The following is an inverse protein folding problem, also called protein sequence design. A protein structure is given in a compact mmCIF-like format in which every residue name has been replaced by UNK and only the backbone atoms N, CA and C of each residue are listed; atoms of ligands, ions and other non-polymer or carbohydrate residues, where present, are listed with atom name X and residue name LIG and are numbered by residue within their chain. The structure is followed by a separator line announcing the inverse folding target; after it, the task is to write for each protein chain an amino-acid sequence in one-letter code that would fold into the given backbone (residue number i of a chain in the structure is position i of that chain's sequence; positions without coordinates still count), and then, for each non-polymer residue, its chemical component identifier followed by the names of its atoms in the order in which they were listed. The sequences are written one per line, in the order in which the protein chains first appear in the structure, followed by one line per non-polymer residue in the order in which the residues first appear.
data_IF_406990057559
#
_entry.id   IF_406990057559
#
_cell.length_a   1.000
_cell.length_b   1.000
_cell.length_c   1.000
_cell.angle_alpha   90.00
_cell.angle_beta   90.00
_cell.angle_gamma   90.00
#
_symmetry.space_group_name_H-M   'P 1'
#
loop_
_entity.id
_entity.type
_entity.pdbx_description
1 polymer ?
#
# COMPACT_ATOMS: atom_id res chain seq x y z
N UNK A 1 3.09 -9.30 72.50
CA UNK A 1 3.20 -8.06 71.74
C UNK A 1 4.72 -7.96 71.05
N UNK A 2 5.07 -8.56 70.37
CA UNK A 2 6.04 -7.85 69.19
C UNK A 2 5.84 -8.28 67.77
N UNK A 3 5.42 -6.91 67.05
CA UNK A 3 5.48 -6.99 66.20
C UNK A 3 6.87 -6.84 65.07
N UNK A 4 7.40 -7.53 63.71
CA UNK A 4 8.19 -6.74 62.93
C UNK A 4 7.73 -6.85 61.87
N UNK A 5 7.79 -5.80 61.57
CA UNK A 5 7.54 -4.99 60.23
C UNK A 5 8.32 -5.34 59.15
N UNK A 6 8.19 -5.91 58.40
CA UNK A 6 9.18 -5.98 57.09
C UNK A 6 8.97 -5.06 55.92
N UNK A 7 9.48 -3.81 55.80
CA UNK A 7 9.53 -2.83 54.30
C UNK A 7 9.86 -3.89 53.44
N UNK A 8 9.15 -4.18 52.47
CA UNK A 8 9.45 -4.61 51.24
C UNK A 8 9.31 -3.57 50.40
N UNK A 9 10.98 -2.62 49.69
CA UNK A 9 11.17 -1.95 49.45
C UNK A 9 10.78 -2.43 47.94
N UNK A 10 9.80 -2.16 47.16
CA UNK A 10 9.62 -3.03 45.42
C UNK A 10 10.20 -1.57 44.41
N UNK A 11 11.51 -2.12 44.22
CA UNK A 11 12.24 -1.18 43.01
C UNK A 11 10.97 -1.67 41.95
N UNK A 12 9.70 -0.77 41.30
CA UNK A 12 9.82 -0.75 39.78
C UNK A 12 10.49 -0.15 38.97
N UNK A 13 11.43 -1.69 38.32
CA UNK A 13 12.28 -0.88 37.21
C UNK A 13 11.20 -0.97 35.69
N UNK A 14 11.38 0.35 35.58
CA UNK A 14 10.75 0.68 34.05
C UNK A 14 11.75 0.09 33.39
N UNK A 15 10.89 -1.03 32.70
CA UNK A 15 11.67 -1.38 31.04
C UNK A 15 11.09 -0.62 30.23
N UNK A 16 11.92 0.60 29.74
CA UNK A 16 11.45 1.18 28.68
C UNK A 16 11.70 0.13 27.37
N UNK A 17 10.61 -0.73 27.14
CA UNK A 17 11.25 -1.78 25.95
C UNK A 17 11.26 -0.70 24.63
N UNK A 18 12.34 -0.46 23.92
CA UNK A 18 12.63 0.22 22.90
C UNK A 18 11.84 -0.37 21.99
N UNK A 19 10.54 0.10 21.30
CA UNK A 19 10.32 -0.20 20.06
C UNK A 19 11.33 -0.61 19.15
N UNK A 20 11.43 -1.57 18.52
CA UNK A 20 12.61 -1.89 17.77
C UNK A 20 12.53 -1.24 16.53
N UNK A 21 13.66 -0.65 16.16
CA UNK A 21 14.22 0.73 15.32
C UNK A 21 13.99 0.07 13.87
N UNK A 22 13.17 0.59 12.97
CA UNK A 22 12.69 0.32 11.53
C UNK A 22 14.15 -0.27 10.83
N UNK A 23 13.78 -1.18 10.44
CA UNK A 23 15.28 -2.02 9.18
C UNK A 23 14.82 -1.67 8.18
N UNK A 24 15.44 -0.68 7.32
CA UNK A 24 17.04 -0.09 7.42
C UNK A 24 16.75 1.25 8.57
N UNK A 25 17.47 1.66 9.25
CA UNK A 25 17.62 3.19 9.68
C UNK A 25 17.27 4.13 8.95
N UNK A 26 17.73 3.94 7.86
CA UNK A 26 17.44 4.81 6.84
C UNK A 26 16.13 5.08 5.99
N UNK A 27 15.19 4.33 6.53
CA UNK A 27 14.02 4.45 6.37
C UNK A 27 13.08 5.65 7.17
N UNK A 28 13.78 5.40 8.52
CA UNK A 28 13.17 6.81 9.75
C UNK A 28 13.75 8.10 9.28
N UNK A 29 14.79 8.30 8.39
CA UNK A 29 15.41 9.83 7.88
C UNK A 29 14.21 10.82 7.55
N UNK A 30 13.78 11.58 8.08
CA UNK A 30 12.90 12.84 7.24
C UNK A 30 14.06 13.48 5.95
N UNK A 31 13.08 13.55 4.52
CA UNK A 31 14.50 14.37 3.95
C UNK A 31 13.92 15.82 3.88
N UNK A 32 14.56 16.77 3.64
CA UNK A 32 14.37 17.90 3.21
C UNK A 32 13.09 18.15 1.92
N UNK A 33 11.68 18.49 2.44
CA UNK A 33 10.73 18.62 1.81
C UNK A 33 11.13 19.59 1.00
N UNK A 34 11.17 19.47 -0.22
CA UNK A 34 11.08 20.65 -1.20
C UNK A 34 9.85 21.98 -1.23
N UNK A 35 10.43 23.33 -1.64
CA UNK A 35 9.38 23.93 -0.98
C UNK A 35 8.05 24.34 -2.26
N UNK A 36 8.42 23.64 -3.25
CA UNK A 36 7.24 23.50 -4.36
C UNK A 36 7.09 21.80 -4.35
N UNK A 37 6.91 21.17 -3.73
CA UNK A 37 6.59 19.73 -3.82
C UNK A 37 4.93 19.56 -3.57
N UNK A 38 4.33 19.10 -4.94
CA UNK A 38 2.78 19.09 -4.83
C UNK A 38 2.66 17.86 -5.93
N UNK A 39 3.16 16.72 -5.59
CA UNK A 39 3.23 15.18 -5.52
C UNK A 39 2.06 15.05 -5.81
N UNK A 40 1.75 14.07 -7.35
CA UNK A 40 0.18 13.71 -7.70
C UNK A 40 0.43 12.25 -6.60
N UNK A 41 -0.66 12.27 -5.67
CA UNK A 41 -0.88 10.90 -4.84
C UNK A 41 -2.52 10.83 -4.38
N UNK A 42 -2.90 9.83 -3.86
CA UNK A 42 -4.56 9.77 -3.30
C UNK A 42 -5.46 9.70 -4.06
N UNK A 43 -6.41 8.40 -4.37
CA UNK A 43 -7.14 8.16 -4.85
C UNK A 43 -8.41 9.05 -4.32
N UNK A 44 -8.52 9.92 -4.69
CA UNK A 44 -9.80 10.94 -4.36
C UNK A 44 -11.03 10.27 -3.96
N UNK A 45 -11.64 9.52 -4.75
CA UNK A 45 -12.43 8.43 -5.19
C UNK A 45 -12.83 7.27 -4.44
N UNK A 46 -11.91 6.92 -3.50
CA UNK A 46 -11.39 5.78 -2.91
C UNK A 46 -11.73 4.15 -3.92
N UNK A 47 -11.74 3.30 -3.60
CA UNK A 47 -11.63 1.91 -3.80
C UNK A 47 -13.12 1.57 -4.45
N UNK A 48 -13.78 1.23 -5.57
CA UNK A 48 -15.15 0.97 -6.05
C UNK A 48 -15.29 -0.68 -5.87
N UNK A 49 -14.50 -1.90 -5.66
CA UNK A 49 -14.63 -3.20 -4.86
C UNK A 49 -15.84 -3.40 -4.69
N UNK A 50 -16.84 -4.23 -5.22
CA UNK A 50 -17.70 -4.30 -4.98
C UNK A 50 -17.99 -5.10 -3.51
N UNK A 51 -18.88 -5.17 -2.72
CA UNK A 51 -18.85 -6.13 -1.83
C UNK A 51 -19.05 -7.12 -1.92
N UNK A 52 -18.08 -8.62 -1.73
CA UNK A 52 -18.46 -9.72 -2.19
C UNK A 52 -19.93 -10.92 -1.71
N UNK A 53 -20.84 -10.65 -2.45
CA UNK A 53 -21.67 -11.91 -2.03
C UNK A 53 -21.63 -12.96 -2.46
N UNK A 54 -20.80 -13.00 -3.99
CA UNK A 54 -20.87 -14.02 -4.88
C UNK A 54 -19.50 -14.88 -4.31
N UNK A 55 -19.60 -16.18 -3.80
CA UNK A 55 -18.95 -17.25 -3.42
C UNK A 55 -19.45 -17.73 -5.32
N UNK A 56 -18.82 -17.80 -6.08
CA UNK A 56 -18.85 -18.13 -7.39
C UNK A 56 -17.70 -18.95 -7.86
N UNK A 57 -18.15 -20.27 -7.98
CA UNK A 57 -17.69 -22.15 -8.52
C UNK A 57 -16.58 -22.04 -8.90
N UNK A 58 -15.57 -21.44 -8.88
CA UNK A 58 -13.83 -22.34 -8.98
C UNK A 58 -14.05 -22.49 -6.96
N UNK A 59 -14.03 -23.71 -6.88
CA UNK A 59 -13.16 -23.97 -5.49
C UNK A 59 -12.02 -23.43 -5.15
N UNK A 60 -11.59 -22.53 -4.67
CA UNK A 60 -10.87 -22.03 -4.11
C UNK A 60 -11.42 -21.99 -2.52
N UNK A 61 -10.03 -23.19 -2.04
CA UNK A 61 -10.26 -23.46 -0.58
C UNK A 61 -10.73 -22.19 -0.10
N UNK A 62 -11.56 -22.50 1.22
CA UNK A 62 -11.95 -21.24 2.29
C UNK A 62 -11.27 -20.14 2.17
N UNK A 63 -12.17 -18.93 2.61
CA UNK A 63 -11.99 -17.68 2.33
C UNK A 63 -10.74 -17.45 3.82
N UNK A 64 -9.47 -17.60 3.41
CA UNK A 64 -8.75 -17.21 4.85
C UNK A 64 -7.82 -15.54 4.37
N UNK A 65 -8.67 -14.84 5.46
CA UNK A 65 -7.62 -13.36 5.35
C UNK A 65 -6.59 -13.73 5.17
N UNK A 66 -5.61 -12.90 4.72
CA UNK A 66 -4.43 -13.67 4.19
C UNK A 66 -4.10 -14.23 2.88
N UNK A 67 -4.92 -14.17 1.76
CA UNK A 67 -4.38 -14.54 0.47
C UNK A 67 -3.10 -14.56 -0.05
N UNK A 68 -2.54 -14.89 -0.98
CA UNK A 68 -1.33 -15.08 -1.63
C UNK A 68 -1.36 -15.57 -2.78
N UNK A 69 -0.22 -15.31 -3.54
CA UNK A 69 -0.22 -15.01 -5.02
C UNK A 69 0.00 -16.55 -5.12
N UNK A 70 -1.04 -17.21 -6.50
CA UNK A 70 -0.73 -18.84 -6.51
C UNK A 70 0.24 -18.80 -7.91
N UNK A 71 0.35 -17.88 -8.71
CA UNK A 71 1.15 -18.07 -10.11
C UNK A 71 2.61 -17.89 -9.56
N UNK A 72 3.24 -19.41 -9.71
CA UNK A 72 4.56 -18.85 -9.06
C UNK A 72 5.81 -18.21 -9.97
N UNK A 73 5.40 -17.83 -11.28
CA UNK A 73 5.83 -16.84 -12.54
C UNK A 73 5.43 -15.59 -11.74
N UNK A 74 4.87 -15.28 -11.18
CA UNK A 74 4.61 -13.98 -10.70
C UNK A 74 5.41 -14.00 -9.33
N UNK A 75 4.59 -14.71 -8.73
CA UNK A 75 4.79 -14.55 -6.96
C UNK A 75 6.34 -14.30 -6.65
N UNK A 76 6.84 -13.57 -5.79
CA UNK A 76 7.58 -13.08 -5.23
C UNK A 76 8.15 -13.45 -3.63
N UNK A 77 8.76 -14.74 -3.49
CA UNK A 77 8.96 -15.13 -1.93
C UNK A 77 10.31 -14.87 -0.99
N UNK A 78 10.82 -13.97 -2.27
CA UNK A 78 12.44 -14.11 -2.12
C UNK A 78 12.58 -12.46 -1.76
N UNK A 79 12.58 -12.14 -0.92
CA UNK A 79 12.25 -10.44 -0.62
C UNK A 79 13.73 -10.10 -1.11
N UNK A 80 14.13 -8.77 -1.66
CA UNK A 80 15.53 -8.43 -2.39
C UNK A 80 14.99 -6.73 -2.74
N UNK A 81 15.49 -6.18 -1.79
CA UNK A 81 15.57 -4.26 -1.62
C UNK A 81 16.30 -4.12 -2.89
N UNK A 82 17.29 -4.58 -3.35
CA UNK A 82 18.00 -4.33 -4.06
C UNK A 82 17.63 -4.76 -5.47
N UNK A 83 16.56 -5.12 -6.22
CA UNK A 83 16.17 -5.70 -7.21
C UNK A 83 15.51 -4.94 -8.40
N UNK A 84 15.70 -4.88 -9.59
CA UNK A 84 15.58 -4.04 -10.68
C UNK A 84 16.29 -3.14 -10.77
N UNK A 85 15.93 -1.77 -11.13
CA UNK A 85 17.01 -0.88 -12.27
C UNK A 85 17.81 0.08 -10.88
N UNK A 86 17.67 0.31 -9.78
CA UNK A 86 18.02 0.95 -9.18
C UNK A 86 16.51 2.23 -9.01
N UNK A 87 17.08 3.71 -8.58
CA UNK A 87 16.17 4.86 -8.93
C UNK A 87 15.47 5.08 -9.99
N UNK A 88 15.72 4.28 -10.97
CA UNK A 88 14.53 4.90 -12.20
C UNK A 88 15.04 6.46 -12.65
N UNK A 89 13.35 6.78 -13.71
CA UNK A 89 13.35 8.15 -13.65
C UNK A 89 12.48 8.88 -13.00
N UNK A 90 12.60 10.08 -12.65
CA UNK A 90 11.26 10.74 -12.39
C UNK A 90 10.34 11.47 -13.41
N UNK A 91 9.60 10.56 -14.10
CA UNK A 91 8.86 10.86 -15.65
C UNK A 91 7.51 9.96 -15.52
N UNK A 92 6.73 10.87 -16.43
CA UNK A 92 5.50 10.39 -16.71
C UNK A 92 5.18 9.90 -17.94
N UNK A 93 4.75 8.40 -17.93
CA UNK A 93 3.91 7.90 -19.32
C UNK A 93 3.10 7.91 -19.16
N UNK A 94 1.65 8.11 -20.57
CA UNK A 94 0.51 7.56 -20.04
C UNK A 94 0.80 6.04 -20.96
N UNK A 95 0.56 5.01 -19.95
CA UNK A 95 -0.15 3.59 -20.78
C UNK A 95 -1.38 3.54 -21.13
N UNK A 96 -1.41 2.90 -22.03
CA UNK A 96 -2.89 3.07 -22.79
C UNK A 96 -3.00 0.92 -23.00
N UNK A 97 -4.09 0.55 -22.73
CA UNK A 97 -4.30 -1.08 -23.09
C UNK A 97 -4.62 -1.79 -21.83
N UNK A 98 -4.28 -3.13 -22.09
CA UNK A 98 -4.02 -4.44 -21.49
C UNK A 98 -2.80 -4.39 -20.40
N UNK A 99 -1.67 -3.64 -19.91
CA UNK A 99 -0.82 -4.23 -19.53
C UNK A 99 0.27 -4.85 -19.77
N UNK A 100 -0.05 -4.97 -21.55
CA UNK A 100 1.34 -6.17 -21.62
C UNK A 100 2.39 -5.15 -21.93
N UNK A 101 3.84 -5.50 -21.72
CA UNK A 101 4.46 -5.68 -22.53
C UNK A 101 4.28 -4.59 -23.98
N UNK A 102 3.78 -5.94 -24.99
CA UNK A 102 3.73 -5.32 -26.17
C UNK A 102 3.02 -4.52 -26.30
N UNK A 103 2.17 -4.05 -25.55
CA UNK A 103 1.61 -2.22 -25.31
C UNK A 103 2.56 -1.36 -25.17
N UNK A 104 3.50 -1.93 -24.63
CA UNK A 104 4.47 -0.82 -23.92
C UNK A 104 4.31 -0.60 -22.47
N UNK A 105 3.95 -1.28 -21.95
CA UNK A 105 3.95 -2.01 -20.13
C UNK A 105 5.59 -1.68 -19.82
N UNK A 106 5.60 -1.61 -18.84
CA UNK A 106 6.66 -1.57 -18.47
C UNK A 106 7.22 -3.27 -18.13
N UNK A 107 8.10 -4.01 -18.33
CA UNK A 107 7.96 -5.00 -17.51
C UNK A 107 9.64 -5.12 -16.17
N UNK A 108 8.98 -6.40 -15.20
CA UNK A 108 9.67 -6.16 -14.19
C UNK A 108 11.16 -6.38 -14.13
N UNK A 109 12.10 -6.29 -15.00
CA UNK A 109 13.05 -5.72 -15.09
C UNK A 109 13.52 -4.32 -15.42
N UNK A 110 12.49 -3.75 -15.66
CA UNK A 110 12.63 -1.90 -15.88
C UNK A 110 12.07 -1.36 -14.65
N UNK A 111 11.63 -1.78 -13.63
CA UNK A 111 10.88 -1.32 -12.18
C UNK A 111 12.32 -1.42 -11.13
N UNK A 112 12.03 -0.10 -10.65
CA UNK A 112 13.37 0.16 -9.82
C UNK A 112 13.47 -0.49 -8.95
N UNK A 113 14.68 -0.76 -7.89
CA UNK A 113 14.22 -1.22 -6.66
C UNK A 113 13.33 -0.69 -5.60
N UNK A 114 13.38 -1.73 -4.37
CA UNK A 114 12.20 -1.26 -3.51
C UNK A 114 13.22 -0.11 -2.60
N UNK A 115 14.37 -0.39 -2.18
CA UNK A 115 15.43 0.72 -1.20
C UNK A 115 15.08 2.02 -2.59
N UNK A 116 15.75 2.01 -3.56
CA UNK A 116 15.42 3.05 -4.00
C UNK A 116 13.86 4.11 -4.17
N UNK A 117 12.92 3.11 -4.68
CA UNK A 117 11.25 3.39 -4.89
C UNK A 117 11.21 4.48 -3.50
N UNK A 118 11.42 3.42 -2.30
CA UNK A 118 10.97 3.65 -0.84
C UNK A 118 11.51 5.21 -0.54
N UNK A 119 12.63 5.35 -0.86
CA UNK A 119 13.78 6.53 -0.28
C UNK A 119 12.66 7.62 -0.94
N UNK A 120 12.60 7.80 -2.28
CA UNK A 120 12.62 8.91 -3.08
C UNK A 120 10.60 9.15 -3.17
N UNK A 121 10.15 8.20 -2.37
CA UNK A 121 9.02 8.54 -1.94
C UNK A 121 8.86 9.28 -0.61
N UNK A 122 9.99 8.72 0.12
CA UNK A 122 9.70 9.21 1.59
C UNK A 122 9.00 11.07 1.73
N UNK A 123 9.81 11.88 0.83
CA UNK A 123 9.19 13.47 0.93
C UNK A 123 7.49 13.35 1.09
N UNK A 124 7.05 12.52 0.27
CA UNK A 124 5.54 12.11 0.24
C UNK A 124 5.16 11.57 1.80
N UNK A 125 5.43 10.36 2.15
CA UNK A 125 5.06 10.06 3.32
C UNK A 125 5.39 10.71 4.46
N UNK A 126 6.04 11.62 4.33
CA UNK A 126 6.36 12.75 5.02
C UNK A 126 5.78 14.05 5.20
N UNK A 127 5.34 14.30 4.23
CA UNK A 127 4.05 15.31 3.89
C UNK A 127 2.83 14.97 3.97
N UNK A 128 1.85 14.27 3.25
CA UNK A 128 1.22 13.59 2.42
C UNK A 128 -0.26 14.10 3.64
N UNK A 129 -0.28 13.59 4.88
CA UNK A 129 -1.14 13.77 5.86
C UNK A 129 -1.72 15.35 5.92
N UNK A 130 -0.74 15.98 5.96
CA UNK A 130 -1.22 17.44 5.88
C UNK A 130 -2.17 17.84 4.67
N UNK A 131 -2.28 16.85 3.73
CA UNK A 131 -3.46 17.26 2.69
C UNK A 131 -5.07 16.76 3.58
N UNK A 132 -4.96 16.37 4.70
CA UNK A 132 -6.50 16.04 5.12
C UNK A 132 -6.31 16.68 6.34
N UNK A 133 -5.54 17.78 6.38
CA UNK A 133 -5.40 18.20 7.81
C UNK A 133 -5.03 17.84 9.24
N UNK A 134 -4.36 16.43 8.96
CA UNK A 134 -3.86 16.06 10.22
C UNK A 134 -2.08 15.72 10.06
N UNK A 135 -1.84 15.63 11.43
CA UNK A 135 -0.95 15.60 11.76
C UNK A 135 0.23 14.45 10.80
N UNK A 136 1.73 14.92 10.47
CA UNK A 136 2.48 14.06 8.98
C UNK A 136 3.25 13.02 10.40
N UNK A 137 3.03 12.10 9.56
CA UNK A 137 4.04 11.15 9.92
C UNK A 137 5.58 11.16 10.48
N UNK A 138 5.59 10.46 11.29
CA UNK A 138 6.73 10.46 12.29
C UNK A 138 7.78 9.54 11.59
N UNK A 139 9.19 9.77 11.67
CA UNK A 139 10.02 8.95 11.54
C UNK A 139 10.31 7.17 12.07
N UNK A 140 9.77 6.98 12.65
CA UNK A 140 8.88 5.86 13.58
C UNK A 140 7.79 5.13 12.58
N UNK A 141 6.65 5.59 12.24
CA UNK A 141 5.60 5.64 11.36
C UNK A 141 6.31 5.35 9.67
N UNK A 142 7.01 6.13 9.50
CA UNK A 142 7.51 6.01 7.82
C UNK A 142 8.41 4.52 8.22
N UNK A 143 9.17 4.15 8.96
CA UNK A 143 9.91 2.84 9.30
C UNK A 143 8.98 1.74 9.69
N UNK A 144 8.20 1.88 10.44
CA UNK A 144 6.64 0.65 10.32
C UNK A 144 5.89 0.96 8.83
N UNK A 145 6.09 1.37 7.55
CA UNK A 145 5.34 1.38 6.94
C UNK A 145 6.34 0.26 6.41
N UNK A 146 7.93 0.58 5.96
CA UNK A 146 8.43 -0.08 5.70
C UNK A 146 8.80 -2.09 6.13
N UNK A 147 8.70 -1.99 6.86
CA UNK A 147 8.54 -2.91 7.80
C UNK A 147 7.18 -4.15 7.59
N UNK A 148 6.19 -3.24 7.38
CA UNK A 148 4.76 -4.03 7.01
C UNK A 148 5.24 -4.43 5.90
N UNK A 149 5.35 -3.48 4.88
CA UNK A 149 5.40 -3.92 3.31
C UNK A 149 6.39 -5.34 3.55
N UNK A 150 7.34 -5.23 3.80
CA UNK A 150 8.53 -6.35 3.79
C UNK A 150 7.60 -7.72 4.20
N UNK A 151 7.28 -7.45 5.71
CA UNK A 151 6.55 -8.63 6.20
C UNK A 151 5.52 -9.15 5.76
N UNK A 152 4.50 -8.37 4.87
CA UNK A 152 3.29 -8.62 4.30
C UNK A 152 4.03 -9.09 2.74
N UNK A 153 4.48 -8.66 2.09
CA UNK A 153 5.06 -9.31 0.97
C UNK A 153 5.65 -10.88 1.26
N UNK A 154 6.81 -11.05 1.76
CA UNK A 154 6.67 -12.08 2.43
C UNK A 154 5.88 -13.40 2.47
N UNK A 155 5.02 -12.87 3.35
CA UNK A 155 3.14 -13.86 3.48
C UNK A 155 2.59 -14.01 2.32
N UNK A 156 2.43 -13.03 1.33
CA UNK A 156 1.45 -13.09 0.41
C UNK A 156 2.63 -13.64 -0.96
N UNK A 157 3.55 -13.28 -1.24
CA UNK A 157 4.48 -13.49 -2.51
C UNK A 157 3.98 -12.29 -3.22
N UNK A 158 2.99 -11.05 -2.86
CA UNK A 158 3.10 -10.18 -3.64
C UNK A 158 4.40 -9.59 -3.91
N UNK A 159 4.82 -8.93 -5.00
CA UNK A 159 6.04 -7.67 -4.63
C UNK A 159 6.45 -6.61 -4.24
N UNK A 160 6.96 -6.28 -3.10
CA UNK A 160 7.33 -4.89 -2.30
C UNK A 160 6.53 -3.78 -2.66
N UNK A 161 7.36 -3.85 -4.20
CA UNK A 161 7.25 -2.86 -5.00
C UNK A 161 5.91 -1.88 -5.04
N UNK A 162 5.17 -3.12 -5.83
CA UNK A 162 3.64 -3.33 -5.60
C UNK A 162 3.00 -3.07 -4.72
N UNK A 163 3.21 -2.84 -3.36
CA UNK A 163 2.38 -2.78 -1.89
C UNK A 163 2.98 -1.12 -2.15
N UNK A 164 4.32 -0.90 -2.09
CA UNK A 164 4.49 0.76 -1.82
C UNK A 164 3.38 1.61 -3.27
N UNK A 165 3.54 1.63 -4.60
CA UNK A 165 3.34 1.64 -5.37
C UNK A 165 1.48 2.26 -4.58
N UNK A 166 0.69 1.18 -4.22
CA UNK A 166 -0.45 0.92 -4.27
C UNK A 166 -0.51 2.04 -2.65
N UNK A 167 0.56 1.80 -1.47
CA UNK A 167 0.35 3.01 -0.33
C UNK A 167 0.34 4.30 -1.37
N UNK A 168 1.27 4.58 -1.75
CA UNK A 168 1.11 5.70 -2.13
C UNK A 168 0.60 6.40 -3.30
N UNK A 169 0.09 5.20 -3.93
CA UNK A 169 -1.70 5.78 -4.99
C UNK A 169 -2.98 5.98 -3.99
N UNK A 170 -3.01 5.07 -3.09
CA UNK A 170 -3.95 5.40 -2.10
C UNK A 170 -4.09 6.29 -1.21
N UNK A 171 -2.90 6.99 -0.21
CA UNK A 171 -3.03 7.77 0.44
C UNK A 171 -1.40 8.54 0.67
N UNK A 172 -0.34 8.08 -0.61
CA UNK A 172 0.63 9.10 -0.20
C UNK A 172 1.61 8.28 1.09
N UNK A 173 1.38 7.15 1.37
CA UNK A 173 1.50 6.80 2.60
C UNK A 173 1.68 7.53 4.31
N UNK A 174 0.33 8.55 3.97
CA UNK A 174 -0.62 8.71 5.50
C UNK A 174 -0.72 7.57 6.44
N UNK A 175 -0.24 7.40 7.19
CA UNK A 175 -0.85 6.09 8.07
C UNK A 175 -2.45 6.76 9.06
N UNK A 176 -2.37 8.27 9.15
CA UNK A 176 -3.98 8.60 9.25
C UNK A 176 -4.80 9.34 7.91
N UNK A 177 -4.58 8.87 6.73
CA UNK A 177 -5.44 9.16 5.89
C UNK A 177 -6.80 8.50 6.31
N UNK A 178 -7.92 9.64 6.07
CA UNK A 178 -9.17 9.76 6.87
C UNK A 178 -10.12 8.20 5.73
N UNK A 179 -10.66 7.64 7.07
CA UNK A 179 -11.39 6.09 6.27
C UNK A 179 -12.53 6.34 5.18
N UNK A 180 -12.78 6.64 3.96
CA UNK A 180 -13.73 7.41 3.01
C UNK A 180 -14.32 5.85 3.00
N UNK A 181 -15.87 6.52 2.70
CA UNK A 181 -17.38 5.71 3.30
C UNK A 181 -17.83 6.40 2.02
N UNK A 182 -18.14 5.91 0.79
CA UNK A 182 -19.30 6.19 -0.24
C UNK A 182 -20.47 4.61 -0.25
N UNK A 183 -20.40 4.08 0.50
CA UNK A 183 -21.35 2.69 0.55
C UNK A 183 -20.73 1.27 1.00
N UNK A 184 -19.04 1.78 0.87
CA UNK A 184 -18.38 0.96 1.09
C UNK A 184 -17.14 1.58 1.62
N UNK A 185 -16.68 1.03 2.96
CA UNK A 185 -15.82 1.80 4.07
C UNK A 185 -14.35 0.86 3.39
N UNK A 186 -13.28 2.42 3.29
CA UNK A 186 -11.63 2.01 2.43
C UNK A 186 -10.88 3.06 3.77
N UNK A 187 -10.68 1.80 4.44
CA UNK A 187 -9.66 2.51 5.53
C UNK A 187 -8.55 2.41 5.37
N UNK A 188 -7.57 2.95 6.17
CA UNK A 188 -6.04 3.38 6.06
C UNK A 188 -5.36 2.88 4.86
N UNK A 189 -3.64 2.51 5.27
CA UNK A 189 -2.60 3.30 4.03
C UNK A 189 -3.26 2.71 2.77
N UNK A 190 -3.78 1.79 2.37
CA UNK A 190 -4.27 1.20 1.30
C UNK A 190 -6.06 1.25 0.79
N UNK A 191 -6.32 2.09 1.55
CA UNK A 191 -8.10 2.63 1.29
C UNK A 191 -8.33 1.12 1.02
N UNK A 192 -8.31 -0.10 1.66
CA UNK A 192 -8.64 -1.62 1.45
C UNK A 192 -10.48 -1.64 1.76
N UNK A 193 -10.83 -2.49 1.07
CA UNK A 193 -12.39 -2.66 0.78
C UNK A 193 -13.02 -3.10 2.58
N UNK A 194 -13.46 -2.52 3.38
CA UNK A 194 -14.02 -2.92 4.78
C UNK A 194 -12.64 -3.40 5.65
N UNK A 195 -11.16 -2.68 5.67
CA UNK A 195 -10.40 -3.34 6.75
C UNK A 195 -10.45 -2.87 7.83
N UNK A 196 -10.01 -3.29 8.84
CA UNK A 196 -10.06 -3.26 10.03
C UNK A 196 -8.81 -2.42 10.56
N UNK A 197 -7.83 -2.07 9.90
CA UNK A 197 -6.63 -1.03 10.49
C UNK A 197 -7.21 -0.07 9.73
N UNK A 198 -6.93 1.42 10.82
CA UNK A 198 -7.12 2.47 10.30
C UNK A 198 -6.72 3.23 12.28
N UNK A 199 -6.17 4.57 11.47
CA UNK A 199 -5.83 5.65 12.71
C UNK A 199 -6.55 6.74 12.36
N UNK A 200 -7.24 6.77 11.43
CA UNK A 200 -8.42 7.80 11.31
C UNK A 200 -10.06 7.24 11.13
N UNK A 201 -10.42 6.83 11.73
CA UNK A 201 -11.54 6.08 12.15
C UNK A 201 -13.00 6.77 11.87
N UNK A 202 -13.48 6.69 10.73
CA UNK A 202 -15.30 7.37 10.40
C UNK A 202 -16.21 6.57 11.45
N UNK A 203 -15.54 5.51 12.50
CA UNK A 203 -16.56 4.78 13.54
C UNK A 203 -16.55 5.45 14.67
N UNK A 204 -15.36 5.51 15.56
CA UNK A 204 -15.02 5.87 16.47
C UNK A 204 -15.45 7.67 16.91
N UNK A 205 -14.50 8.31 15.50
CA UNK A 205 -14.03 9.90 15.07
C UNK A 205 -12.57 9.91 15.65
N UNK A 206 -12.04 9.04 16.01
CA UNK A 206 -10.74 9.15 17.22
C UNK A 206 -9.47 9.14 15.61
N UNK A 207 -8.30 9.94 15.81
CA UNK A 207 -7.12 10.45 15.35
C UNK A 207 -5.88 9.45 16.00
N UNK A 208 -5.49 8.57 15.86
CA UNK A 208 -4.17 7.97 16.55
C UNK A 208 -3.05 8.92 16.34
N UNK A 209 -2.15 9.28 17.32
CA UNK A 209 -0.96 9.98 17.07
C UNK A 209 -0.40 9.85 18.33
N UNK A 210 0.86 8.91 18.26
CA UNK A 210 1.54 7.69 16.89
C UNK A 210 0.17 7.03 16.89
N UNK A 211 0.29 6.54 15.15
CA UNK A 211 0.05 5.48 15.14
C UNK A 211 0.44 4.22 15.40
N UNK A 212 -0.17 3.36 15.93
CA UNK A 212 0.48 2.08 16.16
C UNK A 212 1.16 0.97 15.33
N UNK A 213 2.55 0.55 15.14
CA UNK A 213 3.10 -0.22 14.19
C UNK A 213 1.87 -1.63 13.85
N UNK A 214 1.50 -1.93 14.88
CA UNK A 214 0.52 -3.01 14.68
C UNK A 214 -0.69 -2.34 13.35
N UNK A 215 -1.32 -1.78 14.16
CA UNK A 215 -2.63 -0.75 13.15
C UNK A 215 -2.01 -0.63 11.74
N UNK A 216 -0.39 0.05 11.70
CA UNK A 216 0.23 0.06 9.81
C UNK A 216 0.27 -1.47 9.50
N UNK A 217 0.65 -2.12 10.07
CA UNK A 217 0.74 -3.27 9.98
C UNK A 217 -0.77 -3.59 9.30
N UNK A 218 -1.45 -4.02 10.16
CA UNK A 218 -2.60 -4.24 9.35
C UNK A 218 -3.27 -3.81 8.47
N UNK A 219 -3.55 -2.33 8.25
CA UNK A 219 -3.89 -1.62 7.28
C UNK A 219 -2.98 -2.33 5.80
N UNK A 220 -1.40 -2.70 5.89
CA UNK A 220 -0.86 -3.45 5.25
C UNK A 220 -1.55 -4.68 4.52
N UNK A 221 -1.46 -5.12 5.33
CA UNK A 221 -2.17 -6.61 5.68
C UNK A 221 -3.56 -6.56 5.12
N UNK A 222 -4.28 -5.99 5.48
CA UNK A 222 -5.69 -5.73 4.69
C UNK A 222 -5.63 -5.45 3.45
N UNK A 223 -5.11 -4.53 2.75
CA UNK A 223 -4.60 -3.73 1.57
C UNK A 223 -4.49 -4.81 0.63
N UNK A 224 -3.26 -5.66 0.81
CA UNK A 224 -2.42 -6.88 0.34
C UNK A 224 -2.83 -8.37 0.57
N UNK A 225 -3.52 -8.55 1.35
CA UNK A 225 -4.02 -10.09 1.77
C UNK A 225 -5.53 -10.30 1.77
N UNK A 226 -5.64 -9.11 1.56
CA UNK A 226 -6.98 -9.14 1.64
C UNK A 226 -8.09 -9.06 2.93
N UNK A 227 -9.58 -8.71 2.97
CA UNK A 227 -10.87 -9.00 3.88
C UNK A 227 -11.57 -9.71 3.57
N UNK A 228 -12.34 -9.91 4.82
CA UNK A 228 -13.54 -10.95 4.57
C UNK A 228 -14.17 -10.45 3.55
N UNK A 229 -14.64 -9.20 3.18
CA UNK A 229 -15.46 -8.93 2.26
C UNK A 229 -15.07 -7.96 0.60
N UNK A 230 -13.99 -8.13 1.03
CA UNK A 230 -12.86 -7.63 -0.51
C UNK A 230 -11.55 -8.13 -0.58
N UNK A 231 -11.30 -8.58 -1.93
CA UNK A 231 -9.90 -8.80 -2.39
C UNK A 231 -8.84 -7.76 -2.27
N UNK A 232 -7.93 -8.65 -1.62
CA UNK A 232 -6.27 -7.37 -1.58
C UNK A 232 -5.32 -7.76 -3.29
N UNK A 233 -4.41 -7.52 -3.21
CA UNK A 233 -3.35 -7.28 -4.00
C UNK A 233 -3.09 -8.88 -4.31
N UNK A 234 -2.97 -10.01 -3.78
CA UNK A 234 -2.91 -11.10 -3.60
C UNK A 234 -3.87 -11.71 -4.87
N UNK A 235 -5.05 -11.17 -4.50
CA UNK A 235 -6.54 -11.98 -4.60
C UNK A 235 -6.60 -11.24 -6.15
N UNK A 236 -6.54 -9.95 -6.52
CA UNK A 236 -6.32 -9.58 -7.65
C UNK A 236 -5.84 -9.60 -8.53
N UNK A 237 -4.18 -10.21 -8.17
CA UNK A 237 -2.97 -10.73 -9.48
C UNK A 237 -3.58 -12.01 -9.81
N UNK A 238 -4.10 -12.90 -8.86
CA UNK A 238 -4.44 -14.52 -8.94
C UNK A 238 -5.70 -14.29 -10.04
N UNK A 239 -6.71 -13.31 -10.35
CA UNK A 239 -7.90 -12.97 -10.83
C UNK A 239 -7.44 -12.37 -12.26
N UNK A 240 -6.37 -11.52 -12.29
CA UNK A 240 -6.15 -11.05 -13.83
C UNK A 240 -5.35 -11.96 -14.67
N UNK A 241 -4.79 -13.59 -13.84
CA UNK A 241 -4.64 -14.84 -14.38
C UNK A 241 -3.70 -15.25 -15.86
N UNK A 242 -3.04 -14.17 -16.25
CA UNK A 242 -1.78 -14.09 -17.18
C UNK A 242 -0.54 -15.14 -17.04
N UNK A 243 -0.17 -15.16 -15.78
CA UNK A 243 1.24 -15.52 -15.36
C UNK A 243 2.25 -14.53 -15.98
N UNK A 244 2.08 -13.61 -16.15
CA UNK A 244 3.71 -12.48 -16.52
C UNK A 244 3.14 -11.23 -15.67
N UNK A 245 4.15 -9.94 -15.81
CA UNK A 245 4.22 -8.74 -15.28
C UNK A 245 2.71 -7.85 -15.86
N UNK A 246 1.75 -8.33 -16.63
CA UNK A 246 0.65 -7.65 -17.05
C UNK A 246 0.05 -7.74 -16.15
N UNK A 247 -0.22 -9.37 -14.86
CA UNK A 247 -1.38 -9.56 -13.81
C UNK A 247 -0.55 -8.06 -12.80
N UNK A 248 0.21 -7.40 -12.95
CA UNK A 248 0.29 -6.55 -11.70
C UNK A 248 -0.60 -5.10 -12.21
N UNK A 249 -0.97 -4.65 -13.44
CA UNK A 249 -1.38 -3.63 -13.82
C UNK A 249 -2.79 -3.60 -13.93
N UNK A 250 -3.07 -5.38 -14.12
CA UNK A 250 -4.28 -6.06 -14.24
C UNK A 250 -5.07 -5.55 -12.50
N UNK A 251 -3.93 -6.25 -11.72
CA UNK A 251 -4.58 -6.25 -10.59
C UNK A 251 -4.58 -4.94 -9.76
N UNK A 252 -3.82 -3.88 -10.26
CA UNK A 252 -4.05 -2.36 -9.93
C UNK A 252 -5.49 -2.09 -10.59
N UNK A 253 -6.23 -2.58 -11.49
CA UNK A 253 -7.61 -2.56 -12.28
C UNK A 253 -8.35 -2.73 -11.21
N UNK A 254 -7.91 -3.97 -11.15
CA UNK A 254 -9.13 -5.02 -10.15
C UNK A 254 -8.79 -4.16 -8.67
N UNK A 255 -8.04 -4.12 -8.27
CA UNK A 255 -8.10 -3.60 -6.42
C UNK A 255 -9.05 -1.62 -6.64
N UNK A 256 -8.83 -1.14 -7.78
CA UNK A 256 -9.56 0.33 -8.22
C UNK A 256 -10.92 -0.14 -8.23
N UNK A 257 -11.48 -0.85 -9.25
CA UNK A 257 -12.42 -0.96 -9.56
C UNK A 257 -13.60 -1.74 -9.11
N UNK A 258 -12.78 -2.94 -8.67
CA UNK A 258 -13.44 -4.36 -8.71
C UNK A 258 -13.75 -5.27 -10.17
N UNK A 259 -13.14 -4.38 -11.48
CA UNK A 259 -13.56 -5.02 -12.56
C UNK A 259 -12.43 -4.24 -13.47
N UNK A 260 -12.37 -5.53 -14.52
CA UNK A 260 -11.73 -4.89 -16.00
C UNK A 260 -12.76 -5.06 -17.01
N UNK A 261 -12.36 -3.47 -17.73
CA UNK A 261 -13.95 -3.46 -18.65
C UNK A 261 -13.88 -4.68 -19.54
N UNK A 262 -14.77 -4.91 -20.51
CA UNK A 262 -15.06 -5.33 -21.57
C UNK A 262 -13.86 -5.57 -22.94
N UNK A 263 -13.48 -4.41 -22.74
CA UNK A 263 -12.34 -4.33 -23.88
C UNK A 263 -10.88 -5.27 -23.27
N UNK A 264 -11.29 -5.16 -22.16
CA UNK A 264 -9.81 -6.04 -21.59
C UNK A 264 -8.98 -4.43 -20.96
N UNK A 265 -8.94 -3.29 -21.78
CA UNK A 265 -8.41 -2.09 -21.25
C UNK A 265 -8.42 -1.26 -20.16
N UNK A 266 -7.06 -1.26 -19.62
CA UNK A 266 -7.53 -0.68 -18.41
C UNK A 266 -7.25 0.81 -18.00
N UNK A 267 -7.55 1.60 -19.06
CA UNK A 267 -8.18 3.12 -18.90
C UNK A 267 -9.81 3.22 -19.29
N UNK A 268 -10.11 1.70 -19.41
CA UNK A 268 -11.72 2.24 -19.62
C UNK A 268 -12.38 1.38 -18.21
N UNK A 269 -13.96 1.82 -18.43
CA UNK A 269 -14.99 1.13 -17.26
C UNK A 269 -15.16 3.06 -15.85
N UNK A 270 -15.15 2.43 -15.02
CA UNK A 270 -15.57 2.63 -13.62
C UNK A 270 -14.23 3.54 -12.77
N UNK A 271 -14.58 4.29 -11.58
CA UNK A 271 -13.68 4.76 -10.76
C UNK A 271 -12.54 5.55 -11.42
N UNK A 272 -10.91 5.48 -11.17
CA UNK A 272 -9.84 6.43 -11.73
C UNK A 272 -9.53 5.40 -12.84
N UNK A 273 -9.60 6.01 -13.71
CA UNK A 273 -9.44 5.76 -15.28
C UNK A 273 -7.40 5.84 -15.08
N UNK A 274 -6.47 6.85 -14.80
CA UNK A 274 -5.33 6.82 -14.56
C UNK A 274 -4.56 5.86 -13.81
N UNK A 275 -5.24 5.02 -12.56
CA UNK A 275 -4.86 4.11 -11.50
C UNK A 275 -3.62 3.15 -12.41
N UNK A 276 -4.21 2.27 -13.39
CA UNK A 276 -2.79 1.58 -13.90
C UNK A 276 -1.76 1.71 -13.97
N UNK A 277 -2.00 3.16 -14.90
CA UNK A 277 -1.02 3.76 -15.59
C UNK A 277 0.00 4.50 -14.32
N UNK A 278 -0.61 4.92 -13.46
CA UNK A 278 0.07 5.45 -12.25
C UNK A 278 1.03 4.84 -11.70
N UNK A 279 0.00 3.96 -11.12
CA UNK A 279 0.86 2.46 -10.58
C UNK A 279 2.27 2.11 -11.64
N UNK A 280 1.85 1.88 -12.70
CA UNK A 280 3.15 1.84 -13.48
C UNK A 280 4.51 2.56 -13.61
N UNK A 281 3.84 3.79 -13.88
CA UNK A 281 4.86 5.02 -13.50
C UNK A 281 5.75 5.14 -12.35
N UNK A 282 4.93 4.36 -11.21
CA UNK A 282 5.56 4.68 -9.54
C UNK A 282 6.61 3.26 -9.56
N UNK A 283 6.15 2.01 -10.11
CA UNK A 283 7.29 1.12 -10.34
C UNK A 283 8.43 1.52 -11.48
N UNK A 284 8.56 2.46 -11.78
CA UNK A 284 9.37 3.18 -13.02
C UNK A 284 10.21 4.10 -12.31
N UNK A 285 9.99 4.97 -11.34
CA UNK A 285 10.76 5.95 -10.57
C UNK A 285 9.43 7.02 -10.13
N UNK A 286 8.74 7.60 -10.89
CA UNK A 286 7.94 8.69 -10.64
C UNK A 286 7.74 8.96 -9.28
N UNK A 287 7.85 10.46 -9.03
CA UNK A 287 7.55 10.72 -7.73
C UNK A 287 7.01 12.37 -7.47
N UNK A 288 7.63 13.16 -9.03
CA UNK A 288 6.62 14.27 -8.19
C UNK A 288 6.88 15.18 -9.70
N UNK A 289 7.80 14.76 -11.15
CA UNK A 289 7.47 14.74 -12.38
C UNK A 289 5.72 15.75 -12.69
N UNK A 290 5.65 16.05 -13.75
CA UNK A 290 4.11 16.79 -14.46
C UNK A 290 3.34 14.99 -14.47
N UNK A 291 2.23 15.07 -13.65
CA UNK A 291 1.05 13.83 -13.87
C UNK A 291 0.67 14.36 -15.58
N UNK A 292 0.66 13.32 -16.03
CA UNK A 292 0.17 13.13 -17.63
C UNK A 292 -0.87 12.51 -17.42
N UNK A 293 -1.30 11.85 -17.04
CA UNK A 293 -2.77 11.66 -17.18
C UNK A 293 -3.91 12.57 -17.44
N UNK A 294 -4.61 12.77 -18.04
CA UNK A 294 -5.77 13.58 -18.37
C UNK A 294 -7.27 13.00 -18.75
N UNK A 295 -7.22 11.32 -18.11
CA UNK A 295 -9.07 10.94 -17.79
C UNK A 295 -9.46 11.30 -17.23
N UNK A 296 -8.78 11.64 -15.88
CA UNK A 296 -9.67 11.68 -14.29
C UNK A 296 -10.11 13.24 -14.21
N UNK A 297 -9.39 13.92 -15.05
CA UNK A 297 -10.30 15.45 -14.92
C UNK A 297 -8.58 16.78 -13.87
#
# INVERSE_FOLDING_TARGET
MRSSVVLALSCLATFAIAEPLPYPPQATSKPTIPANFHPTFGNKKGNFQPTSTKVSKRRISERDTGGWVENGNVAVWNINDEDGVGAGNDQYTMYWGDGSVDQGWPARDQWVSFTEMFNANKAIMFSSCSTWGVDNDSGPEVGAIWNAIEAVAAQTGVDHRFILATIIQESGGCVRVPTTNYGVRNPGLMQDHNGSGTCNSDITGEVDNPCPDSTITQMVTDGTGGTPDGDGLAQCINQSGWGTEADFYRAARLYNSGSIDGSGNLQDGIATHCYSSDIANRLTGWVSAEHGCYLDG
#
